data_IF_191517933930
#
_entry.id   IF_191517933930
#
_cell.length_a   1.000
_cell.length_b   1.000
_cell.length_c   1.000
_cell.angle_alpha   90.00
_cell.angle_beta   90.00
_cell.angle_gamma   90.00
#
_symmetry.space_group_name_H-M   'P 1'
#
loop_
_entity.id
_entity.type
_entity.pdbx_description
1 polymer ?
#
# COMPACT_ATOMS: atom_id res chain seq x y z
N UNK A 1 -58.02 24.54 20.29
CA UNK A 1 -56.69 26.19 19.72
C UNK A 1 -55.18 25.00 19.71
N UNK A 2 -55.70 24.81 18.27
CA UNK A 2 -54.13 24.35 17.78
C UNK A 2 -53.15 25.39 18.24
N UNK A 3 -51.70 24.69 18.54
CA UNK A 3 -50.70 25.43 18.77
C UNK A 3 -50.09 26.33 17.60
N UNK A 4 -49.77 27.37 17.72
CA UNK A 4 -48.60 27.56 16.53
C UNK A 4 -47.65 27.14 17.09
N UNK A 5 -47.02 26.05 16.44
CA UNK A 5 -45.62 26.10 16.06
C UNK A 5 -44.77 27.08 15.67
N UNK A 6 -43.92 27.78 16.51
CA UNK A 6 -43.38 28.25 16.54
C UNK A 6 -42.45 28.98 15.19
N UNK A 7 -41.94 29.98 14.41
CA UNK A 7 -41.03 29.38 13.09
C UNK A 7 -40.23 28.71 13.42
N UNK A 8 -39.29 28.65 14.29
CA UNK A 8 -38.01 28.20 14.40
C UNK A 8 -38.43 26.67 15.08
N UNK A 9 -39.37 26.22 15.50
CA UNK A 9 -39.47 24.54 15.62
C UNK A 9 -39.71 24.17 13.83
N UNK A 10 -41.10 24.74 12.90
CA UNK A 10 -41.00 24.34 11.15
C UNK A 10 -39.57 24.44 10.79
N UNK A 11 -38.54 25.40 11.28
CA UNK A 11 -37.32 24.76 10.61
C UNK A 11 -36.49 23.91 10.85
N UNK A 12 -36.67 23.70 12.34
CA UNK A 12 -35.60 22.58 12.77
C UNK A 12 -36.56 21.79 12.41
N UNK A 13 -37.90 21.46 12.47
CA UNK A 13 -38.83 19.69 11.61
C UNK A 13 -37.99 19.86 9.99
N UNK A 14 -38.35 20.47 9.31
CA UNK A 14 -37.36 20.70 8.04
C UNK A 14 -36.03 20.65 7.75
N UNK A 15 -35.19 21.02 8.66
CA UNK A 15 -33.58 21.10 8.80
C UNK A 15 -33.78 19.16 9.35
N UNK A 16 -34.32 18.70 9.80
CA UNK A 16 -33.97 17.25 10.48
C UNK A 16 -34.77 16.58 9.62
N UNK A 17 -35.89 16.89 8.74
CA UNK A 17 -36.07 16.15 7.27
C UNK A 17 -35.40 16.15 6.41
N UNK A 18 -34.71 17.18 5.83
CA UNK A 18 -33.84 17.42 4.90
C UNK A 18 -32.48 16.47 5.10
N UNK A 19 -32.37 16.32 6.93
CA UNK A 19 -30.98 15.78 7.01
C UNK A 19 -31.25 14.46 7.05
N UNK A 20 -32.54 13.78 7.54
CA UNK A 20 -33.27 12.69 7.73
C UNK A 20 -33.10 11.89 6.15
N UNK A 21 -34.14 12.47 5.18
CA UNK A 21 -33.66 12.65 3.78
C UNK A 21 -32.23 12.45 2.96
N UNK A 22 -31.16 13.22 3.27
CA UNK A 22 -30.03 12.78 3.19
C UNK A 22 -29.50 11.67 3.93
N UNK A 23 -29.57 11.60 4.47
CA UNK A 23 -28.51 10.34 4.80
C UNK A 23 -29.63 9.16 4.28
N UNK A 24 -30.83 9.15 3.79
CA UNK A 24 -31.33 8.23 3.34
C UNK A 24 -31.00 7.46 1.52
N UNK A 25 -30.62 8.59 1.33
CA UNK A 25 -30.64 9.02 -0.19
C UNK A 25 -29.40 7.61 -0.38
N UNK A 26 -29.55 7.09 -1.78
CA UNK A 26 -28.61 6.29 -2.63
C UNK A 26 -27.24 6.20 -1.87
N UNK A 27 -26.29 8.01 -2.61
CA UNK A 27 -25.14 7.74 -1.97
C UNK A 27 -25.08 7.68 -0.60
N UNK A 28 -25.75 8.08 0.52
CA UNK A 28 -25.52 7.63 1.66
C UNK A 28 -25.48 5.95 2.18
N UNK A 29 -26.29 5.18 1.23
CA UNK A 29 -26.14 3.43 1.51
C UNK A 29 -24.96 3.63 0.23
N UNK A 30 -24.50 4.37 -0.19
CA UNK A 30 -23.36 3.48 -0.99
C UNK A 30 -22.20 3.65 -0.65
N UNK A 31 -22.33 5.05 0.47
CA UNK A 31 -20.95 5.17 1.24
C UNK A 31 -21.02 4.12 2.78
N UNK A 32 -22.16 4.19 3.32
CA UNK A 32 -22.50 3.05 3.95
C UNK A 32 -21.42 1.21 3.70
N UNK A 33 -22.18 1.00 2.61
CA UNK A 33 -21.66 -0.15 1.91
C UNK A 33 -20.42 0.09 1.81
N UNK A 34 -20.07 0.75 0.93
CA UNK A 34 -18.12 1.18 0.84
C UNK A 34 -17.26 1.35 2.51
N UNK A 35 -17.97 1.53 3.25
CA UNK A 35 -17.40 1.50 4.46
C UNK A 35 -17.73 0.11 5.17
N UNK A 36 -18.51 -0.02 5.26
CA UNK A 36 -18.42 -1.94 5.51
C UNK A 36 -17.74 -2.69 4.91
N UNK A 37 -17.77 -2.71 2.93
CA UNK A 37 -16.73 -3.58 2.33
C UNK A 37 -15.26 -3.39 3.49
N UNK A 38 -14.82 -1.65 3.32
CA UNK A 38 -13.38 -1.56 3.56
C UNK A 38 -13.22 -1.45 4.50
N UNK A 39 -14.05 -2.43 5.73
CA UNK A 39 -13.30 -2.09 7.11
C UNK A 39 -13.94 -3.86 7.59
N UNK A 40 -14.19 -5.00 6.19
CA UNK A 40 -14.11 -6.01 6.41
C UNK A 40 -12.91 -6.73 6.19
N UNK A 41 -12.55 -7.11 7.70
CA UNK A 41 -11.22 -7.90 7.84
C UNK A 41 -11.34 -9.19 6.56
N UNK A 42 -10.34 -9.42 5.31
CA UNK A 42 -10.21 -10.62 4.37
C UNK A 42 -10.21 -11.99 5.18
N UNK A 43 -11.08 -13.21 5.03
CA UNK A 43 -10.50 -14.23 5.70
C UNK A 43 -8.73 -14.80 5.66
N UNK A 44 -8.30 -15.43 6.17
CA UNK A 44 -6.99 -16.36 6.37
C UNK A 44 -6.80 -16.62 5.24
N UNK A 45 -6.02 -16.44 4.39
CA UNK A 45 -5.35 -17.21 3.35
C UNK A 45 -5.06 -18.91 3.57
N UNK A 46 -5.72 -19.75 2.66
CA UNK A 46 -5.07 -21.18 2.99
C UNK A 46 -3.30 -21.19 2.98
N UNK A 47 -3.09 -21.83 3.67
CA UNK A 47 -1.48 -21.96 4.06
C UNK A 47 -0.65 -22.90 2.71
N UNK A 48 -1.61 -23.73 2.09
CA UNK A 48 -1.25 -24.87 1.05
C UNK A 48 -0.82 -24.33 -0.06
N UNK A 49 -1.09 -22.87 -0.78
CA UNK A 49 -0.28 -21.97 -1.39
C UNK A 49 0.75 -21.43 -1.37
N UNK A 50 2.38 -22.02 -1.51
CA UNK A 50 3.10 -20.45 -1.49
C UNK A 50 2.68 -19.73 -1.85
N UNK A 51 3.06 -18.46 -1.86
CA UNK A 51 2.90 -17.48 -2.44
C UNK A 51 4.14 -16.94 -3.32
N UNK A 52 4.03 -16.73 -4.59
CA UNK A 52 5.26 -16.31 -5.34
C UNK A 52 4.77 -14.74 -5.47
N UNK A 53 6.40 -13.81 -4.27
CA UNK A 53 6.30 -12.44 -3.75
C UNK A 53 7.01 -11.87 -4.77
N UNK A 54 8.13 -12.41 -5.82
CA UNK A 54 8.57 -12.36 -6.60
C UNK A 54 8.56 -10.87 -7.09
N UNK A 55 7.47 -10.96 -8.33
CA UNK A 55 6.59 -9.87 -9.18
C UNK A 55 6.46 -9.10 -8.25
N UNK A 56 5.92 -9.09 -6.65
CA UNK A 56 5.77 -7.48 -6.19
C UNK A 56 7.13 -7.29 -5.62
N UNK A 57 7.96 -7.70 -5.66
CA UNK A 57 9.56 -7.50 -4.81
C UNK A 57 10.36 -6.70 -6.18
N UNK A 58 10.62 -7.31 -7.28
CA UNK A 58 10.64 -6.46 -8.63
C UNK A 58 9.76 -5.41 -8.59
N UNK A 59 8.48 -5.37 -8.66
CA UNK A 59 8.12 -3.89 -8.90
C UNK A 59 8.51 -3.03 -7.41
N UNK A 60 9.01 -3.03 -6.47
CA UNK A 60 9.49 -2.15 -5.33
C UNK A 60 10.86 -1.94 -5.59
N UNK A 61 11.50 -2.48 -6.82
CA UNK A 61 13.26 -1.78 -7.03
C UNK A 61 12.98 -0.27 -7.84
N UNK A 62 13.89 0.08 -7.77
CA UNK A 62 14.54 1.23 -8.39
C UNK A 62 14.30 1.07 -10.05
N UNK A 63 13.65 1.79 -10.94
CA UNK A 63 13.71 1.43 -12.40
C UNK A 63 15.04 1.71 -13.25
N UNK A 64 15.77 2.26 -12.32
CA UNK A 64 17.40 2.77 -12.86
C UNK A 64 17.83 1.09 -13.15
N UNK A 65 17.25 0.22 -12.58
CA UNK A 65 18.17 -0.97 -12.25
C UNK A 65 19.16 -1.39 -11.22
N UNK A 66 19.39 0.12 -10.73
CA UNK A 66 21.03 -0.01 -9.76
C UNK A 66 20.91 -1.38 -8.21
N UNK A 67 19.02 -1.57 -8.55
CA UNK A 67 19.26 -3.00 -7.05
C UNK A 67 18.50 -3.68 -8.47
N UNK A 68 18.80 -5.27 -7.80
CA UNK A 68 18.70 -6.34 -8.44
C UNK A 68 18.18 -6.93 -7.19
N UNK A 69 16.51 -7.65 -7.68
CA UNK A 69 16.39 -9.11 -6.55
C UNK A 69 17.15 -9.94 -6.99
N UNK A 70 17.75 -10.80 -6.01
CA UNK A 70 18.32 -12.21 -6.37
C UNK A 70 17.22 -13.34 -5.99
N UNK A 71 17.01 -13.52 -4.97
CA UNK A 71 15.85 -14.18 -4.39
C UNK A 71 14.81 -13.63 -3.42
N UNK A 72 13.78 -14.25 -3.30
CA UNK A 72 12.66 -13.94 -2.37
C UNK A 72 11.92 -15.03 -2.13
N UNK A 73 11.62 -14.99 -0.65
CA UNK A 73 10.64 -16.06 -0.12
C UNK A 73 9.38 -15.39 1.08
N UNK A 74 8.26 -16.41 1.02
CA UNK A 74 7.54 -15.61 2.25
C UNK A 74 8.09 -16.73 3.40
N UNK A 75 8.06 -15.33 4.29
CA UNK A 75 8.74 -15.62 5.83
C UNK A 75 7.71 -16.03 6.86
N UNK A 76 6.16 -16.31 6.33
CA UNK A 76 5.46 -16.62 7.12
C UNK A 76 3.77 -16.42 6.69
N UNK A 77 2.55 -16.69 7.32
CA UNK A 77 1.29 -16.82 6.73
C UNK A 77 0.94 -15.26 6.15
N UNK A 78 0.63 -14.97 5.21
CA UNK A 78 -0.33 -13.84 4.95
C UNK A 78 -1.17 -13.43 5.85
N UNK A 79 -1.06 -12.49 6.96
CA UNK A 79 -1.56 -11.79 7.48
C UNK A 79 -2.86 -10.56 7.18
N UNK A 80 -3.98 -11.06 7.12
CA UNK A 80 -5.46 -10.21 7.16
C UNK A 80 -5.30 -8.87 8.07
N UNK A 81 -5.83 -8.10 6.92
CA UNK A 81 -5.01 -6.31 7.94
C UNK A 81 -6.34 -5.59 6.96
N UNK A 82 -7.01 -4.61 7.63
CA UNK A 82 -6.94 -3.34 6.97
C UNK A 82 -6.35 -1.94 6.40
N UNK A 83 -5.87 -2.18 5.30
CA UNK A 83 -4.74 -1.16 5.04
C UNK A 83 -4.97 0.04 4.64
N UNK A 84 -4.35 1.46 4.57
CA UNK A 84 -4.39 2.34 4.36
C UNK A 84 -3.83 2.56 2.97
N UNK A 85 -5.27 2.84 1.85
CA UNK A 85 -4.66 3.11 0.58
C UNK A 85 -4.16 4.00 -0.03
N UNK A 86 -3.13 3.71 -0.96
CA UNK A 86 -2.05 4.78 -1.14
C UNK A 86 -3.16 5.89 -1.62
N UNK A 87 -2.28 7.39 -1.22
CA UNK A 87 -2.84 8.36 -1.72
C UNK A 87 -3.71 8.83 -3.38
N UNK A 88 -3.00 8.08 -3.92
CA UNK A 88 -3.30 8.38 -4.88
C UNK A 88 -4.92 7.09 -5.61
N UNK A 89 -4.97 6.41 -4.51
CA UNK A 89 -6.34 5.43 -4.69
C UNK A 89 -7.38 5.63 -3.87
N UNK A 90 -7.20 6.70 -2.92
CA UNK A 90 -8.13 6.91 -2.12
C UNK A 90 -8.81 7.45 -2.83
N UNK A 91 -10.56 7.71 -2.62
CA UNK A 91 -11.66 8.48 -2.86
C UNK A 91 -11.27 9.52 -2.96
N UNK A 92 -11.77 10.74 -3.97
CA UNK A 92 -11.79 12.28 -3.81
C UNK A 92 -12.65 12.71 -3.62
N UNK A 93 -13.77 11.71 -3.63
CA UNK A 93 -15.08 12.02 -2.85
C UNK A 93 -15.17 12.41 -1.57
N UNK A 94 -15.03 13.52 -0.66
CA UNK A 94 -14.87 13.18 1.11
C UNK A 94 -16.10 12.14 1.48
N UNK A 95 -15.44 11.77 2.56
CA UNK A 95 -16.31 10.81 3.58
C UNK A 95 -16.42 9.37 2.86
N UNK A 96 -15.73 9.11 1.97
CA UNK A 96 -15.51 7.60 1.42
C UNK A 96 -14.38 7.05 2.23
N UNK A 97 -14.00 5.60 2.25
CA UNK A 97 -13.07 5.24 3.73
C UNK A 97 -11.82 5.55 2.23
N UNK A 98 -10.40 6.12 3.10
CA UNK A 98 -9.68 6.08 2.33
C UNK A 98 -8.88 4.46 3.28
N UNK A 99 -8.97 3.55 3.11
CA UNK A 99 -8.36 1.90 3.36
C UNK A 99 -9.33 0.98 2.77
N UNK A 100 -8.96 -0.06 2.47
CA UNK A 100 -9.51 -1.33 2.09
C UNK A 100 -9.10 -2.56 3.22
N UNK A 101 -9.68 -3.39 2.40
CA UNK A 101 -9.53 -4.66 3.19
C UNK A 101 -8.04 -5.39 2.46
N UNK A 102 -7.07 -6.30 3.20
CA UNK A 102 -5.67 -6.46 2.89
C UNK A 102 -4.93 -7.32 2.96
N UNK A 103 -4.17 -7.61 3.06
CA UNK A 103 -2.70 -8.69 3.95
C UNK A 103 -1.08 -8.27 3.71
N UNK A 104 -0.61 -8.31 4.95
CA UNK A 104 0.20 -8.27 5.15
C UNK A 104 1.24 -9.19 4.51
N UNK A 105 2.16 -9.27 3.75
CA UNK A 105 2.94 -10.39 3.63
C UNK A 105 4.50 -10.46 3.79
N UNK A 106 4.84 -11.10 5.11
CA UNK A 106 6.04 -11.26 5.82
C UNK A 106 7.32 -11.61 4.67
N UNK A 107 8.28 -10.80 4.31
CA UNK A 107 8.94 -11.65 3.06
C UNK A 107 10.73 -11.79 3.74
N UNK A 108 11.43 -12.20 3.05
CA UNK A 108 12.79 -12.49 3.02
C UNK A 108 13.44 -12.48 1.68
N UNK A 109 14.14 -11.26 1.46
CA UNK A 109 14.76 -11.20 -0.09
C UNK A 109 16.17 -11.36 -0.36
N UNK A 110 16.90 -11.43 -0.81
CA UNK A 110 18.27 -11.00 -1.48
C UNK A 110 18.29 -10.25 -2.33
N UNK A 111 18.91 -8.92 -1.79
CA UNK A 111 19.07 -7.76 -2.91
C UNK A 111 20.85 -7.34 -3.35
N UNK A 112 20.71 -7.08 -4.51
CA UNK A 112 22.39 -6.84 -4.87
C UNK A 112 22.42 -5.51 -5.40
N UNK A 113 23.60 -4.61 -5.20
CA UNK A 113 23.79 -3.08 -5.71
C UNK A 113 24.17 -3.34 -7.17
N UNK A 114 24.00 -2.63 -7.86
CA UNK A 114 24.67 -3.04 -9.40
C UNK A 114 24.96 -1.32 -8.92
N UNK A 115 25.94 -0.74 -9.48
CA UNK A 115 26.13 0.95 -9.82
C UNK A 115 25.97 0.88 -11.26
N UNK A 116 25.59 1.74 -11.44
CA UNK A 116 24.97 2.27 -12.21
C UNK A 116 24.49 3.66 -12.80
N UNK A 117 24.86 4.25 -13.81
CA UNK A 117 25.55 5.78 -14.11
C UNK A 117 26.65 6.65 -13.99
N UNK A 118 27.74 5.74 -13.35
CA UNK A 118 28.77 6.61 -12.95
C UNK A 118 29.62 6.44 -14.55
N UNK A 119 30.11 7.24 -14.79
CA UNK A 119 30.56 7.38 -16.27
C UNK A 119 32.02 6.77 -16.12
N UNK A 120 32.88 6.40 -17.44
CA UNK A 120 34.46 5.49 -17.14
C UNK A 120 35.28 6.75 -16.47
N UNK A 121 35.75 6.18 -15.83
CA UNK A 121 36.98 6.63 -14.60
C UNK A 121 36.38 7.34 -13.56
N UNK A 122 34.87 7.57 -13.29
CA UNK A 122 34.27 7.93 -12.11
C UNK A 122 34.36 7.07 -10.83
N UNK A 123 34.81 7.63 -9.57
CA UNK A 123 34.69 6.66 -8.33
C UNK A 123 33.32 6.15 -8.13
N UNK A 124 33.21 4.73 -7.74
CA UNK A 124 31.82 4.13 -7.51
C UNK A 124 32.43 4.18 -6.12
N UNK A 125 31.68 4.70 -4.99
CA UNK A 125 31.12 4.63 -3.74
C UNK A 125 31.23 3.18 -3.08
N UNK A 126 32.41 3.09 -1.86
CA UNK A 126 32.44 1.76 -1.69
C UNK A 126 31.17 0.92 -0.55
N UNK A 127 30.37 1.90 -0.53
CA UNK A 127 29.36 1.20 0.41
C UNK A 127 28.31 2.31 -0.01
N UNK A 128 26.84 2.21 -0.15
CA UNK A 128 26.02 2.93 0.23
C UNK A 128 24.87 2.06 1.25
N UNK A 129 24.32 2.94 1.72
CA UNK A 129 22.53 2.72 3.23
C UNK A 129 21.64 2.26 2.02
N UNK A 130 20.84 1.01 2.72
CA UNK A 130 20.12 0.86 1.86
C UNK A 130 18.70 0.69 2.46
N UNK A 131 17.64 1.81 2.27
CA UNK A 131 16.62 1.89 2.79
C UNK A 131 15.44 1.10 1.99
N UNK A 132 14.37 0.64 2.69
CA UNK A 132 13.51 -0.41 2.45
C UNK A 132 11.95 -0.31 3.42
N UNK A 133 11.69 -1.22 2.72
CA UNK A 133 9.80 -1.29 3.78
C UNK A 133 10.15 -1.89 5.04
N UNK A 134 10.87 -1.57 6.33
CA UNK A 134 11.16 -2.38 7.08
C UNK A 134 10.40 -2.58 8.20
N UNK A 135 9.08 -1.37 8.18
CA UNK A 135 8.37 -1.38 9.66
C UNK A 135 8.48 -0.31 10.34
N UNK A 136 7.84 0.29 10.71
CA UNK A 136 6.10 0.06 10.83
C UNK A 136 5.53 0.59 9.19
N UNK A 137 4.57 0.55 9.02
CA UNK A 137 3.62 0.75 7.77
C UNK A 137 3.70 1.76 6.92
N UNK A 138 4.95 1.34 6.28
CA UNK A 138 5.39 2.74 5.49
C UNK A 138 5.14 1.80 3.73
N UNK A 139 4.83 2.65 2.50
CA UNK A 139 4.50 2.01 1.02
C UNK A 139 5.85 2.31 0.69
N UNK A 140 6.99 2.11 1.23
CA UNK A 140 8.17 2.85 0.74
C UNK A 140 9.05 1.68 -0.35
N UNK A 141 9.10 2.13 -1.28
CA UNK A 141 10.86 1.59 -2.64
C UNK A 141 11.64 0.83 -1.56
N UNK A 142 12.42 0.15 -2.34
CA UNK A 142 14.18 0.07 -1.88
C UNK A 142 14.88 1.29 -2.48
N UNK A 143 15.28 2.05 -2.31
CA UNK A 143 16.28 2.88 -2.61
C UNK A 143 17.94 2.79 -1.99
N UNK A 144 18.51 3.16 -2.36
CA UNK A 144 20.53 3.69 -1.86
C UNK A 144 19.84 5.21 -1.71
N UNK A 145 21.17 5.26 -0.36
CA UNK A 145 21.53 6.78 -0.06
C UNK A 145 23.25 6.44 0.38
N UNK A 146 24.00 7.73 0.64
CA UNK A 146 24.91 7.76 1.00
C UNK A 146 25.14 7.90 2.49
N UNK A 147 26.02 6.69 3.47
CA UNK A 147 25.40 6.58 4.43
C UNK A 147 25.56 7.36 5.86
N UNK A 148 26.42 9.22 5.59
CA UNK A 148 26.83 10.38 6.13
C UNK A 148 25.59 10.90 6.44
N UNK A 149 24.51 10.82 5.83
CA UNK A 149 23.08 11.96 5.49
C UNK A 149 22.24 11.50 7.05
N UNK A 150 22.72 12.27 7.91
CA UNK A 150 21.79 12.06 9.16
C UNK A 150 21.12 13.37 8.50
N UNK A 151 19.34 12.94 8.31
CA UNK A 151 18.19 13.47 7.95
C UNK A 151 17.94 13.98 9.50
N UNK A 152 17.75 15.42 10.03
CA UNK A 152 17.46 15.79 11.40
C UNK A 152 15.67 15.04 11.53
N UNK A 153 15.44 14.28 12.87
CA UNK A 153 14.06 13.54 13.31
C UNK A 153 14.01 12.20 12.73
N UNK A 154 15.14 11.77 11.84
CA UNK A 154 14.74 10.05 11.98
C UNK A 154 15.56 9.26 12.96
N UNK A 155 14.53 8.73 13.93
CA UNK A 155 14.86 7.42 14.48
C UNK A 155 15.13 6.72 13.30
N UNK A 156 16.98 6.29 13.37
CA UNK A 156 16.64 5.29 12.12
C UNK A 156 17.31 4.11 12.73
N UNK A 157 16.88 3.10 12.33
CA UNK A 157 17.20 1.74 12.26
C UNK A 157 18.76 1.92 11.55
N UNK A 158 19.50 0.64 12.31
CA UNK A 158 20.84 0.70 11.53
C UNK A 158 21.04 0.39 10.35
N UNK A 159 21.20 1.54 9.73
CA UNK A 159 21.37 1.49 7.76
C UNK A 159 22.14 -0.04 7.32
N UNK A 160 21.03 -0.67 6.56
CA UNK A 160 22.06 -2.28 5.97
C UNK A 160 22.70 -0.87 5.19
N UNK A 161 24.15 -1.61 5.05
CA UNK A 161 25.25 -1.35 4.54
C UNK A 161 25.58 -2.28 3.34
N UNK A 162 25.38 -1.85 1.91
CA UNK A 162 25.90 -2.42 0.68
C UNK A 162 26.63 -2.11 -0.14
N UNK A 163 27.20 -3.07 -0.23
CA UNK A 163 28.78 -3.16 -1.35
C UNK A 163 28.50 -3.44 -2.88
N UNK A 164 29.13 -3.08 -3.90
CA UNK A 164 29.23 -2.77 -5.65
C UNK A 164 29.33 -4.80 -5.13
N UNK A 165 27.62 -4.95 -5.92
CA UNK A 165 27.75 -6.46 -5.95
C UNK A 165 27.96 -7.41 -5.18
N UNK A 166 27.76 -6.99 -3.73
CA UNK A 166 27.46 -7.53 -2.66
C UNK A 166 26.03 -7.86 -2.61
N UNK A 167 25.83 -9.34 -2.07
CA UNK A 167 24.73 -9.61 -2.15
C UNK A 167 23.70 -9.80 -0.47
N UNK A 168 22.94 -9.06 -0.11
CA UNK A 168 22.62 -9.30 1.24
C UNK A 168 21.04 -9.79 1.28
N UNK A 169 20.95 -10.28 2.45
CA UNK A 169 19.82 -10.92 2.73
C UNK A 169 19.24 -9.53 3.96
N UNK A 170 17.42 -9.33 3.21
CA UNK A 170 16.68 -8.57 3.87
C UNK A 170 15.09 -9.04 4.09
N UNK A 171 14.77 -7.84 5.66
CA UNK A 171 13.06 -8.75 5.73
C UNK A 171 12.55 -7.25 5.80
N UNK A 172 11.15 -8.01 5.76
CA UNK A 172 10.20 -6.62 5.56
C UNK A 172 8.83 -7.66 5.15
N UNK A 173 7.74 -6.30 5.23
CA UNK A 173 6.43 -7.04 4.65
C UNK A 173 5.94 -6.03 3.58
N UNK A 174 5.25 -7.42 2.56
CA UNK A 174 4.55 -6.50 1.32
C UNK A 174 2.94 -6.04 1.51
N UNK A 175 2.73 -5.41 1.06
CA UNK A 175 1.17 -5.07 1.09
C UNK A 175 0.62 -5.48 0.09
N UNK A 176 -0.68 -6.25 0.02
CA UNK A 176 -1.87 -6.65 -1.30
C UNK A 176 -3.40 -6.29 -0.72
N UNK A 177 -3.59 -5.37 -1.83
CA UNK A 177 -5.20 -5.18 -1.35
C UNK A 177 -5.81 -6.72 -1.77
N UNK A 178 -6.86 -6.99 -1.55
CA UNK A 178 -7.72 -7.92 -1.48
C UNK A 178 -8.97 -7.41 -2.74
N UNK A 179 -9.26 -7.44 -3.89
CA UNK A 179 -10.18 -7.06 -4.79
C UNK A 179 -11.39 -8.15 -4.47
N UNK A 180 -12.11 -7.41 -4.52
CA UNK A 180 -13.72 -7.64 -4.24
C UNK A 180 -13.89 -8.72 -5.67
N UNK A 181 -14.27 -9.97 -5.75
CA UNK A 181 -14.28 -10.99 -6.29
C UNK A 181 -15.80 -10.25 -7.65
N UNK A 182 -15.42 -9.82 -8.64
CA UNK A 182 -16.27 -9.76 -9.82
C UNK A 182 -16.76 -11.20 -10.03
N UNK A 183 -18.38 -10.96 -9.97
CA UNK A 183 -19.11 -12.08 -11.05
C UNK A 183 -18.23 -13.13 -11.53
N UNK A 184 -18.34 -14.06 -10.93
CA UNK A 184 -17.33 -15.14 -11.73
C UNK A 184 -15.42 -15.28 -11.14
N UNK A 185 -15.50 -14.17 -10.66
CA UNK A 185 -14.01 -13.77 -10.80
C UNK A 185 -13.04 -14.59 -9.44
N UNK A 186 -12.27 -15.66 -9.29
CA UNK A 186 -11.58 -15.49 -8.36
C UNK A 186 -10.75 -14.48 -7.34
N UNK A 187 -11.14 -14.37 -6.35
CA UNK A 187 -10.06 -12.96 -5.18
C UNK A 187 -8.77 -12.82 -5.92
N UNK A 188 -8.42 -12.02 -5.78
CA UNK A 188 -6.81 -11.40 -6.08
C UNK A 188 -6.17 -10.31 -5.64
N UNK A 189 -4.88 -10.46 -4.94
CA UNK A 189 -4.12 -9.51 -4.49
C UNK A 189 -3.77 -8.79 -5.04
N UNK A 190 -4.07 -7.49 -5.16
CA UNK A 190 -3.37 -6.47 -5.75
C UNK A 190 -2.09 -5.61 -5.23
N UNK A 191 -1.10 -6.31 -5.95
CA UNK A 191 0.26 -5.54 -5.48
C UNK A 191 0.07 -4.02 -6.20
N UNK A 192 0.68 -3.50 -5.00
CA UNK A 192 1.22 -2.09 -5.06
C UNK A 192 2.60 -2.18 -5.72
N UNK A 193 2.86 -1.91 -7.41
CA UNK A 193 3.45 -0.15 -7.10
C UNK A 193 3.35 0.66 -8.00
N UNK A 194 3.09 2.03 -7.96
CA UNK A 194 3.08 3.06 -9.02
C UNK A 194 4.11 3.10 -9.55
N UNK A 195 4.33 2.42 -11.14
CA UNK A 195 5.76 2.58 -12.14
C UNK A 195 5.80 3.99 -12.08
N UNK A 196 4.49 4.86 -12.01
CA UNK A 196 4.33 6.26 -12.37
C UNK A 196 4.10 7.09 -11.08
N UNK A 197 5.30 7.65 -10.50
CA UNK A 197 4.94 8.00 -8.97
C UNK A 197 3.94 9.31 -8.97
N UNK A 198 3.36 9.83 -10.41
CA UNK A 198 2.97 11.21 -10.54
C UNK A 198 1.54 11.04 -11.19
N UNK A 199 0.96 9.45 -12.22
CA UNK A 199 0.02 9.12 -12.53
C UNK A 199 -1.41 8.62 -11.77
N UNK A 200 -2.21 8.11 -11.83
CA UNK A 200 -3.33 7.51 -11.58
C UNK A 200 -2.92 5.67 -11.58
N UNK A 201 -3.50 4.88 -10.71
CA UNK A 201 -3.11 3.72 -11.23
C UNK A 201 -3.66 3.05 -12.61
N UNK A 202 -3.02 2.05 -12.67
CA UNK A 202 -2.95 1.97 -13.91
C UNK A 202 -2.97 0.51 -14.00
N UNK A 203 -4.51 -0.14 -14.24
CA UNK A 203 -4.70 -2.02 -14.16
C UNK A 203 -4.02 -2.53 -14.39
N UNK A 204 -3.41 -2.49 -15.85
CA UNK A 204 -2.63 -2.61 -16.98
C UNK A 204 -0.75 -3.32 -16.51
N UNK A 205 -0.76 -2.37 -15.30
CA UNK A 205 -0.02 -2.76 -14.83
C UNK A 205 0.29 -3.07 -13.33
N UNK A 206 -1.01 -3.61 -12.79
CA UNK A 206 -0.70 -4.29 -11.92
C UNK A 206 -0.75 -5.44 -11.68
N UNK A 207 0.33 -5.82 -10.57
CA UNK A 207 0.46 -7.16 -10.23
C UNK A 207 -0.72 -7.98 -9.51
N UNK A 208 -1.37 -9.15 -9.64
CA UNK A 208 -2.21 -10.25 -9.37
C UNK A 208 -1.44 -11.30 -8.78
N UNK A 209 -1.27 -11.24 -7.70
CA UNK A 209 -1.09 -12.54 -7.10
C UNK A 209 -1.89 -13.31 -7.13
N UNK A 210 -2.56 -15.02 -7.82
CA UNK A 210 -3.47 -15.46 -7.17
C UNK A 210 -3.22 -16.09 -5.44
N UNK A 211 -4.78 -15.95 -5.30
CA UNK A 211 -5.13 -16.70 -4.01
C UNK A 211 -5.17 -18.36 -3.73
#
# INVERSE_FOLDING_TARGET
MTGCQSDNEAAAEKLQQVATAAANSPEAKAREAAWRIATTTPPQLAADKPLDLRPALEQLLPQDGYLQLVSVKATGAAQPAILLLPILWRPIKGNYPPMAPGYRLPFEAVLKWKPMGYAPGEKIPAAMALDGPWEPDTLNTFSLREPEVTVPGQAGTAPILLKPGQAVTVRGVAYAYATPPAAGQAPRLVLYPYRNPLGPPDSRKMVYLPL
#
